data_IF_751337559088
#
_entry.id   IF_751337559088
#
_cell.length_a   1.000
_cell.length_b   1.000
_cell.length_c   1.000
_cell.angle_alpha   90.00
_cell.angle_beta   90.00
_cell.angle_gamma   90.00
#
_symmetry.space_group_name_H-M   'P 1'
#
loop_
_entity.id
_entity.type
_entity.pdbx_description
1 polymer ?
#
# COMPACT_ATOMS: atom_id res chain seq x y z
N UNK A 1 -32.16 -17.91 -12.48
CA UNK A 1 -30.62 -18.28 -12.48
C UNK A 1 -29.91 -16.91 -11.81
N UNK A 2 -29.34 -17.30 -10.90
CA UNK A 2 -28.62 -16.19 -9.80
C UNK A 2 -27.82 -15.40 -10.31
N UNK A 3 -28.09 -13.87 -10.40
CA UNK A 3 -26.76 -13.37 -10.88
C UNK A 3 -25.40 -13.12 -9.62
N UNK A 4 -24.46 -14.01 -10.10
CA UNK A 4 -23.13 -13.68 -9.44
C UNK A 4 -22.33 -12.33 -9.55
N UNK A 5 -23.21 -11.81 -8.97
CA UNK A 5 -22.56 -10.24 -8.84
C UNK A 5 -21.04 -10.64 -8.34
N UNK A 6 -20.53 -10.34 -9.32
CA UNK A 6 -18.70 -10.65 -9.01
C UNK A 6 -18.22 -9.78 -8.16
N UNK A 7 -17.74 -10.78 -6.58
CA UNK A 7 -17.26 -9.73 -5.79
C UNK A 7 -16.07 -9.29 -6.39
N UNK A 8 -16.04 -7.99 -5.68
CA UNK A 8 -14.72 -7.37 -6.36
C UNK A 8 -13.59 -7.56 -5.84
N UNK A 9 -12.69 -8.51 -6.95
CA UNK A 9 -11.10 -9.07 -6.33
C UNK A 9 -10.11 -7.78 -5.79
N UNK A 10 -9.83 -8.25 -4.39
CA UNK A 10 -9.34 -7.42 -3.49
C UNK A 10 -7.89 -7.16 -4.20
N UNK A 11 -7.80 -5.83 -4.08
CA UNK A 11 -6.72 -5.30 -5.11
C UNK A 11 -5.20 -5.71 -4.25
N UNK A 12 -4.67 -6.38 -5.55
CA UNK A 12 -2.88 -6.83 -5.26
C UNK A 12 -2.36 -5.22 -5.33
N UNK A 13 -1.11 -5.31 -4.49
CA UNK A 13 -0.40 -4.44 -4.10
C UNK A 13 0.90 -4.86 -3.86
N UNK A 14 1.89 -4.09 -4.90
CA UNK A 14 3.35 -4.27 -4.31
C UNK A 14 3.84 -3.88 -3.20
N UNK A 15 4.19 -4.96 -2.67
CA UNK A 15 5.25 -4.47 -1.52
C UNK A 15 6.77 -5.05 -1.65
N UNK A 16 7.36 -4.24 -0.78
CA UNK A 16 9.17 -4.37 -0.85
C UNK A 16 9.43 -4.67 0.19
N UNK A 17 10.43 -5.39 0.44
CA UNK A 17 11.25 -5.62 1.97
C UNK A 17 11.73 -4.57 2.45
N UNK A 18 12.22 -4.15 3.62
CA UNK A 18 12.97 -3.00 4.27
C UNK A 18 13.71 -3.75 4.94
N UNK A 19 14.99 -3.44 4.93
CA UNK A 19 16.17 -4.31 5.71
C UNK A 19 16.21 -5.64 5.68
N UNK A 20 17.06 -6.28 6.80
CA UNK A 20 17.03 -7.61 7.01
C UNK A 20 16.21 -7.95 8.11
N UNK A 21 15.81 -9.35 8.00
CA UNK A 21 14.45 -9.61 9.07
C UNK A 21 14.69 -9.56 10.58
N UNK A 22 14.28 -9.41 11.04
CA UNK A 22 13.80 -9.44 12.52
C UNK A 22 13.45 -11.07 13.01
N UNK A 23 14.26 -11.97 13.32
CA UNK A 23 13.99 -13.05 13.75
C UNK A 23 13.16 -13.85 12.39
N UNK A 24 11.98 -14.33 12.62
CA UNK A 24 11.13 -14.42 11.40
C UNK A 24 10.05 -13.59 10.46
N UNK A 25 10.65 -12.19 11.03
CA UNK A 25 9.84 -11.42 10.88
C UNK A 25 10.46 -10.62 9.46
N UNK A 26 9.71 -10.37 8.26
CA UNK A 26 10.29 -8.98 7.53
C UNK A 26 9.21 -8.08 7.46
N UNK A 27 10.01 -6.73 7.51
CA UNK A 27 9.32 -5.51 7.30
C UNK A 27 8.84 -5.31 5.91
N UNK A 28 7.49 -4.91 5.00
CA UNK A 28 7.43 -4.84 4.42
C UNK A 28 6.46 -3.68 4.00
N UNK A 29 7.30 -2.74 2.88
CA UNK A 29 6.69 -1.33 2.94
C UNK A 29 5.30 -1.18 1.25
N UNK A 30 4.68 -0.64 1.41
CA UNK A 30 3.57 -0.62 0.26
C UNK A 30 3.53 0.55 0.13
N UNK A 31 3.38 1.03 -1.35
CA UNK A 31 2.70 2.46 -1.88
C UNK A 31 1.34 2.48 -1.59
N UNK A 32 0.73 3.35 -0.92
CA UNK A 32 -0.85 3.70 -0.92
C UNK A 32 -1.29 4.97 -1.85
N UNK A 33 -1.76 4.27 -2.91
CA UNK A 33 -2.25 5.81 -4.15
C UNK A 33 -3.33 6.64 -3.41
N UNK A 34 -4.11 6.10 -2.31
CA UNK A 34 -4.67 7.55 -1.62
C UNK A 34 -4.51 8.03 -0.95
N UNK A 35 -3.71 7.33 0.49
CA UNK A 35 -2.99 8.89 0.91
C UNK A 35 -1.51 9.41 0.78
N UNK A 36 -1.13 9.09 -0.69
CA UNK A 36 0.32 8.76 -1.17
C UNK A 36 1.05 8.69 -0.13
N UNK A 37 1.49 7.95 0.59
CA UNK A 37 2.92 7.58 1.60
C UNK A 37 2.78 5.72 1.29
N UNK A 38 4.02 5.82 2.24
CA UNK A 38 4.25 4.14 2.53
C UNK A 38 3.65 3.90 3.66
N UNK A 39 3.25 2.54 3.75
CA UNK A 39 2.64 1.97 4.91
C UNK A 39 3.44 0.68 5.02
N UNK A 40 3.79 0.14 6.88
CA UNK A 40 4.57 -0.73 6.85
C UNK A 40 3.81 -1.72 7.24
N UNK A 41 4.39 -2.85 7.28
CA UNK A 41 3.28 -4.00 7.78
C UNK A 41 4.56 -5.04 8.05
N UNK A 42 4.63 -5.82 9.21
CA UNK A 42 5.16 -7.26 9.49
C UNK A 42 4.53 -8.59 8.49
N UNK A 43 5.52 -9.06 7.95
CA UNK A 43 5.14 -10.79 7.60
C UNK A 43 6.10 -11.86 7.77
N UNK A 44 4.83 -12.97 8.56
CA UNK A 44 5.40 -14.28 9.02
C UNK A 44 5.05 -15.25 7.89
N UNK A 45 5.32 -16.19 7.76
CA UNK A 45 6.83 -16.57 7.77
C UNK A 45 7.63 -15.44 7.00
N UNK A 46 8.94 -15.40 6.98
CA UNK A 46 10.12 -15.22 6.44
C UNK A 46 9.61 -14.94 4.62
N UNK A 47 9.27 -13.58 4.34
CA UNK A 47 9.08 -13.57 3.02
C UNK A 47 10.14 -13.54 1.51
N UNK A 48 9.66 -14.28 0.82
CA UNK A 48 10.38 -13.99 -0.37
C UNK A 48 9.24 -13.45 -1.74
N UNK A 49 10.22 -13.24 -2.70
CA UNK A 49 9.73 -12.56 -3.97
C UNK A 49 8.59 -13.37 -4.36
N UNK A 50 6.94 -13.27 -4.63
CA UNK A 50 5.98 -13.46 -5.00
C UNK A 50 5.10 -13.97 -3.49
N UNK A 51 5.72 -13.73 -2.65
CA UNK A 51 4.93 -14.04 -1.08
C UNK A 51 3.57 -13.64 -1.28
N UNK A 52 2.54 -13.77 -1.17
CA UNK A 52 1.12 -12.93 -0.97
C UNK A 52 0.58 -12.79 0.44
N UNK A 53 0.18 -11.91 0.70
CA UNK A 53 -0.51 -11.62 2.05
C UNK A 53 -1.46 -10.86 2.30
N UNK A 54 -2.43 -11.35 2.40
CA UNK A 54 -3.53 -10.33 2.62
C UNK A 54 -3.58 -9.53 4.21
N UNK A 55 -4.22 -7.80 3.62
CA UNK A 55 -3.39 -7.46 4.87
C UNK A 55 -4.95 -5.75 5.06
N UNK A 56 -5.22 -5.55 5.97
CA UNK A 56 -6.38 -4.75 6.38
C UNK A 56 -5.19 -3.63 6.36
N UNK A 57 -6.07 -2.11 5.63
CA UNK A 57 -4.89 -1.13 5.82
C UNK A 57 -6.34 -0.11 6.70
N UNK A 58 -4.93 0.88 7.36
CA UNK A 58 -5.65 1.74 8.08
C UNK A 58 -5.39 3.03 7.21
N UNK A 59 -6.09 3.31 5.81
CA UNK A 59 -5.30 4.31 5.17
C UNK A 59 -6.45 4.78 6.03
N UNK A 60 -5.88 6.48 6.32
CA UNK A 60 -6.10 7.52 6.72
C UNK A 60 -7.38 8.47 5.71
N UNK A 61 -7.09 8.37 4.29
CA UNK A 61 -8.11 9.11 3.38
C UNK A 61 -9.36 8.31 3.17
N UNK A 62 -10.16 9.35 3.44
CA UNK A 62 -11.69 9.09 4.06
C UNK A 62 -12.11 7.67 2.74
N UNK A 63 -11.12 8.11 1.50
CA UNK A 63 -12.01 7.50 -0.36
C UNK A 63 -11.41 6.12 -0.23
N UNK A 64 -10.23 6.30 0.58
CA UNK A 64 -10.01 4.80 0.50
C UNK A 64 -10.32 3.67 0.52
N UNK A 65 -10.44 2.52 -0.29
CA UNK A 65 -11.50 1.54 -0.48
C UNK A 65 -10.67 0.57 0.64
N UNK A 66 -9.22 0.70 0.99
CA UNK A 66 -8.52 -0.33 2.09
C UNK A 66 -9.13 -0.62 2.68
N UNK A 67 -9.83 0.37 3.66
CA UNK A 67 -10.35 0.03 5.39
C UNK A 67 -11.39 -1.09 5.10
N UNK A 68 -12.12 -0.91 4.47
CA UNK A 68 -13.38 -1.67 4.21
C UNK A 68 -13.17 -3.16 3.46
N UNK A 69 -12.22 -2.74 2.55
CA UNK A 69 -11.71 -4.50 1.79
C UNK A 69 -10.54 -5.21 2.04
N UNK A 70 -9.38 -3.81 2.67
CA UNK A 70 -8.26 -4.38 2.34
C UNK A 70 -7.62 -4.31 1.21
N UNK A 71 -6.40 -5.21 0.91
CA UNK A 71 -5.51 -5.57 0.01
C UNK A 71 -4.46 -6.83 0.03
N UNK A 72 -4.55 -7.46 -1.16
CA UNK A 72 -2.98 -8.32 -1.10
C UNK A 72 -1.96 -7.60 -1.13
N UNK A 73 -1.03 -7.98 -0.32
CA UNK A 73 0.39 -7.81 -0.98
C UNK A 73 1.22 -8.78 -1.55
N UNK A 74 1.79 -8.35 -2.67
CA UNK A 74 2.61 -9.64 -3.12
C UNK A 74 4.06 -9.22 -3.36
N UNK A 75 4.68 -9.94 -2.59
CA UNK A 75 6.32 -9.42 -2.47
C UNK A 75 6.65 -8.98 -3.89
N UNK A 76 8.00 -7.77 -4.23
CA UNK A 76 8.12 -7.98 -5.19
C UNK A 76 9.78 -8.00 -5.07
N UNK A 77 10.35 -8.20 -6.24
CA UNK A 77 12.09 -8.64 -5.98
C UNK A 77 13.29 -7.03 -5.99
N UNK A 78 12.30 -6.26 -5.79
CA UNK A 78 13.24 -4.82 -5.64
C UNK A 78 13.03 -4.73 -4.22
N UNK A 79 14.34 -4.17 -3.70
CA UNK A 79 14.16 -3.67 -1.89
C UNK A 79 13.59 -2.68 -1.98
N UNK A 80 12.81 -2.03 -0.50
CA UNK A 80 12.16 -0.97 -0.62
C UNK A 80 13.37 0.43 -0.71
N UNK A 81 14.67 0.21 -0.56
CA UNK A 81 15.79 1.37 -0.45
C UNK A 81 15.65 1.48 -2.00
N UNK A 82 15.79 0.36 -3.14
CA UNK A 82 15.80 0.80 -4.52
C UNK A 82 14.47 1.72 -5.12
N UNK A 83 13.52 1.28 -4.72
CA UNK A 83 12.56 1.82 -4.78
C UNK A 83 12.05 3.79 -3.99
N UNK A 84 12.19 3.39 -2.79
CA UNK A 84 11.65 4.18 -1.98
C UNK A 84 12.07 6.15 -2.92
N UNK A 85 13.03 6.42 -3.10
CA UNK A 85 13.67 7.26 -3.73
C UNK A 85 12.82 8.02 -4.92
N UNK A 86 12.43 6.83 -5.71
CA UNK A 86 11.86 7.37 -6.81
C UNK A 86 10.18 7.60 -6.70
N UNK A 87 9.40 7.20 -5.56
CA UNK A 87 7.95 7.46 -5.18
C UNK A 87 8.09 8.84 -4.39
N UNK A 88 7.35 10.06 -4.80
CA UNK A 88 7.02 11.18 -3.92
C UNK A 88 6.03 10.93 -3.06
N UNK A 89 6.22 11.09 -1.62
CA UNK A 89 5.14 10.58 -0.16
C UNK A 89 4.79 12.42 -0.53
N UNK A 90 3.64 12.29 -0.08
CA UNK A 90 2.73 13.17 0.53
C UNK A 90 3.60 14.08 1.56
N UNK A 91 3.67 15.47 1.14
CA UNK A 91 3.56 16.12 2.84
C UNK A 91 2.93 16.68 3.86
N UNK A 92 3.09 16.34 5.00
CA UNK A 92 2.39 16.87 5.86
C UNK A 92 0.98 17.84 5.76
N UNK A 93 1.42 19.04 5.23
CA UNK A 93 0.01 19.88 4.72
C UNK A 93 -0.78 18.94 3.50
N UNK A 94 -0.23 18.02 2.74
CA UNK A 94 -1.36 17.16 2.04
C UNK A 94 -1.24 16.50 2.40
N UNK A 95 -0.96 15.80 3.28
CA UNK A 95 -1.87 14.16 4.19
C UNK A 95 -2.91 15.10 4.87
N UNK A 96 -2.92 16.28 5.41
CA UNK A 96 -3.88 16.96 5.96
C UNK A 96 -5.32 16.93 5.24
N UNK A 97 -4.71 17.70 4.05
CA UNK A 97 -5.67 17.69 2.98
C UNK A 97 -6.73 16.39 2.69
N UNK A 98 -5.52 15.43 1.95
CA UNK A 98 -6.07 14.31 1.86
C UNK A 98 -7.29 13.53 3.06
N UNK A 99 -6.64 13.59 4.54
CA UNK A 99 -7.54 13.39 5.75
C UNK A 99 -9.08 14.04 5.35
N UNK A 100 -9.36 15.32 5.10
CA UNK A 100 -10.67 15.80 4.62
C UNK A 100 -10.81 15.72 3.41
N UNK A 101 -10.60 14.43 2.51
CA UNK A 101 -10.88 14.11 1.48
C UNK A 101 -10.95 15.15 0.28
N UNK A 102 -9.90 16.13 0.92
CA UNK A 102 -9.52 17.24 -0.56
C UNK A 102 -8.27 16.64 -1.48
N UNK A 103 -8.19 16.90 -2.58
CA UNK A 103 -7.50 16.16 -3.41
C UNK A 103 -7.20 17.52 -4.55
N UNK A 104 -5.40 18.03 -4.58
CA UNK A 104 -5.31 18.74 -5.16
C UNK A 104 -4.54 18.20 -7.04
N UNK A 105 -4.13 18.81 -7.77
CA UNK A 105 -3.44 19.03 -8.85
C UNK A 105 -1.81 17.83 -8.87
N UNK A 106 -1.65 18.28 -7.67
CA UNK A 106 -0.29 17.85 -7.38
C UNK A 106 -0.45 16.72 -6.47
N UNK A 107 -1.36 16.50 -5.92
CA UNK A 107 -1.88 15.17 -5.11
C UNK A 107 -2.31 14.47 -6.32
N UNK A 108 -2.76 14.19 -7.33
CA UNK A 108 -3.14 13.65 -8.49
C UNK A 108 -2.14 12.63 -9.25
N UNK A 109 -1.03 13.85 -9.33
CA UNK A 109 -0.13 13.79 -10.03
C UNK A 109 0.78 12.24 -8.84
N UNK A 110 1.18 12.59 -7.98
CA UNK A 110 1.49 11.34 -6.79
C UNK A 110 0.81 10.21 -6.99
N UNK A 111 -0.58 10.28 -7.37
CA UNK A 111 -1.53 9.23 -7.48
C UNK A 111 -0.93 8.00 -8.37
N UNK A 112 -0.30 8.63 -9.37
CA UNK A 112 -0.31 8.48 -10.94
C UNK A 112 1.33 7.74 -11.16
N UNK A 113 2.42 7.91 -10.06
CA UNK A 113 3.27 7.44 -10.13
C UNK A 113 3.75 5.97 -10.57
#
# INVERSE_FOLDING_TARGET
>A
MGDVSAQPSVPVLLGFLAGQPIGKIHEIRVWCGHCCAWHIHGVEPRAVPGTKALRLAHCFAPRSPYKETGYCIEVAYAAYEDVRRQVRSATTGQQLLLAQGRVTPSIEKMRAQ
#
